data_IF_088565229434
#
_entry.id   IF_088565229434
#
_cell.length_a   1.000
_cell.length_b   1.000
_cell.length_c   1.000
_cell.angle_alpha   90.00
_cell.angle_beta   90.00
_cell.angle_gamma   90.00
#
_symmetry.space_group_name_H-M   'P 1'
#
loop_
_entity.id
_entity.type
_entity.pdbx_description
1 polymer ?
#
# COMPACT_ATOMS: atom_id res chain seq x y z
N UNK A 1 15.40 -1.13 -0.99
CA UNK A 1 14.28 -0.70 -1.39
C UNK A 1 13.41 -1.68 -1.11
N UNK A 2 12.38 -1.26 -0.47
CA UNK A 2 10.81 -2.09 0.33
C UNK A 2 9.85 -1.88 -0.33
N UNK A 3 8.45 -2.90 -0.31
CA UNK A 3 7.74 -2.61 -0.92
C UNK A 3 6.17 -2.60 0.15
N UNK A 4 5.45 -2.18 -0.60
CA UNK A 4 4.29 -2.07 0.18
C UNK A 4 3.19 -2.45 -0.96
N UNK A 5 2.04 -2.52 -0.54
CA UNK A 5 0.94 -2.90 -1.34
C UNK A 5 -0.52 -2.38 -1.06
N UNK A 6 -0.70 -0.70 -1.31
CA UNK A 6 -2.00 -0.27 -1.03
C UNK A 6 -3.24 -0.79 -2.85
N UNK A 7 -4.42 -1.08 -1.67
CA UNK A 7 -5.65 -1.70 -2.16
C UNK A 7 -6.24 -0.85 -2.22
N UNK A 8 -7.16 0.04 -3.18
CA UNK A 8 -8.17 0.89 -3.08
C UNK A 8 -9.49 0.26 -3.73
N UNK A 9 -10.70 0.34 -3.05
CA UNK A 9 -11.76 0.21 -3.82
C UNK A 9 -12.12 1.42 -4.73
N UNK A 10 -12.57 1.16 -5.46
CA UNK A 10 -12.42 2.41 -6.95
C UNK A 10 -14.34 2.32 -7.61
N UNK A 11 -14.96 1.50 -7.20
CA UNK A 11 -16.46 1.35 -7.65
C UNK A 11 -16.66 -0.44 -7.51
N UNK A 12 -18.22 -0.12 -7.33
CA UNK A 12 -18.99 -1.64 -7.06
C UNK A 12 -19.94 -1.10 -8.11
N UNK A 13 -20.21 -2.59 -8.93
CA UNK A 13 -21.26 -3.15 -9.97
C UNK A 13 -21.90 -3.74 -9.51
N UNK A 14 -23.51 -3.55 -9.69
CA UNK A 14 -24.69 -4.61 -9.50
C UNK A 14 -25.26 -4.74 -10.92
N UNK A 15 -25.21 -6.16 -11.35
CA UNK A 15 -26.43 -6.32 -12.51
C UNK A 15 -27.60 -7.02 -11.74
N UNK A 16 -28.77 -6.12 -11.91
CA UNK A 16 -29.80 -6.28 -11.35
C UNK A 16 -30.30 -6.98 -12.00
N UNK A 17 -30.39 -7.66 -13.40
CA UNK A 17 -30.83 -8.44 -14.92
C UNK A 17 -30.17 -9.65 -14.44
N UNK A 18 -29.12 -9.67 -13.67
CA UNK A 18 -28.51 -11.19 -13.41
C UNK A 18 -28.83 -11.83 -11.75
N UNK A 19 -29.28 -10.48 -11.01
CA UNK A 19 -29.75 -10.84 -9.75
C UNK A 19 -31.14 -11.30 -9.84
N UNK A 20 -31.97 -10.68 -10.52
CA UNK A 20 -33.63 -11.38 -10.90
C UNK A 20 -33.62 -12.76 -11.57
N UNK A 21 -32.68 -12.97 -12.49
CA UNK A 21 -32.49 -14.07 -13.13
C UNK A 21 -32.53 -15.04 -12.88
N UNK A 22 -31.02 -15.62 -11.88
CA UNK A 22 -30.48 -16.05 -11.22
C UNK A 22 -30.08 -16.69 -9.71
N UNK A 23 -30.09 -15.42 -8.77
CA UNK A 23 -30.09 -15.36 -7.54
C UNK A 23 -31.31 -16.19 -6.72
N UNK A 24 -31.01 -16.90 -5.80
CA UNK A 24 -32.32 -17.11 -5.10
C UNK A 24 -33.15 -16.04 -4.38
N UNK A 25 -32.58 -14.65 -4.35
CA UNK A 25 -32.93 -13.43 -3.65
C UNK A 25 -32.62 -12.55 -4.97
N UNK A 26 -33.58 -12.00 -5.81
CA UNK A 26 -33.59 -11.54 -6.89
C UNK A 26 -32.83 -9.49 -6.51
N UNK A 27 -32.78 -9.62 -4.86
CA UNK A 27 -32.83 -7.99 -4.78
C UNK A 27 -31.76 -8.38 -4.04
N UNK A 28 -30.79 -8.89 -4.19
CA UNK A 28 -29.54 -8.67 -3.02
C UNK A 28 -28.42 -8.08 -3.22
N UNK A 29 -28.92 -6.89 -4.15
CA UNK A 29 -27.84 -5.68 -4.06
C UNK A 29 -26.59 -5.67 -4.19
N UNK A 30 -26.34 -4.04 -4.25
CA UNK A 30 -24.61 -3.98 -4.41
C UNK A 30 -23.82 -5.02 -3.35
N UNK A 31 -22.18 -5.25 -3.58
CA UNK A 31 -21.70 -5.85 -2.28
C UNK A 31 -21.67 -5.16 -0.71
N UNK A 32 -22.18 -5.75 0.25
CA UNK A 32 -22.39 -5.45 0.98
C UNK A 32 -21.31 -5.22 2.23
N UNK A 33 -19.91 -5.76 1.79
CA UNK A 33 -18.63 -5.88 2.62
C UNK A 33 -18.12 -5.16 2.57
N UNK A 34 -17.48 -4.34 1.39
CA UNK A 34 -16.67 -3.21 1.07
C UNK A 34 -17.83 -2.40 0.77
N UNK A 35 -16.93 -0.67 1.32
CA UNK A 35 -17.18 0.97 0.70
C UNK A 35 -16.42 1.14 -0.39
N UNK A 36 -16.57 1.99 -1.50
CA UNK A 36 -16.22 2.92 -2.56
C UNK A 36 -15.07 4.03 -1.37
N UNK A 37 -13.76 3.94 -1.76
CA UNK A 37 -13.32 4.81 -1.18
C UNK A 37 -12.21 3.80 0.35
N UNK A 38 -12.46 2.79 0.45
CA UNK A 38 -11.92 1.71 1.28
C UNK A 38 -10.43 1.29 0.63
N UNK A 39 -9.70 1.20 1.70
CA UNK A 39 -7.99 1.06 1.56
C UNK A 39 -7.71 0.35 2.53
N UNK A 40 -6.91 -0.56 1.50
CA UNK A 40 -5.98 -1.70 2.53
C UNK A 40 -4.38 -1.10 2.80
N UNK A 41 -3.53 -1.71 2.96
CA UNK A 41 -2.31 -1.83 3.24
C UNK A 41 -1.91 -2.92 3.73
N UNK A 42 -1.34 -3.94 2.70
CA UNK A 42 -0.74 -4.90 2.81
C UNK A 42 0.93 -4.97 3.15
N UNK A 43 1.71 -5.55 3.56
CA UNK A 43 3.15 -5.29 4.13
C UNK A 43 3.88 -6.36 4.92
N UNK A 44 5.39 -6.19 4.51
CA UNK A 44 5.60 -7.58 4.78
C UNK A 44 7.30 -7.26 5.40
N UNK A 45 7.55 -6.45 6.43
CA UNK A 45 8.64 -5.45 7.06
C UNK A 45 9.56 -5.39 8.35
N UNK A 46 9.83 -6.04 9.11
CA UNK A 46 10.34 -5.78 10.50
C UNK A 46 9.55 -7.65 10.79
N UNK A 47 8.88 -7.33 11.92
CA UNK A 47 7.64 -8.20 12.25
C UNK A 47 6.07 -8.38 11.88
N UNK A 48 6.31 -7.10 10.78
CA UNK A 48 5.14 -7.23 9.89
C UNK A 48 4.84 -7.97 9.37
N UNK A 49 3.57 -8.90 8.73
CA UNK A 49 3.31 -9.22 7.73
C UNK A 49 1.59 -9.65 7.69
N UNK A 50 1.11 -8.64 7.12
CA UNK A 50 -0.43 -8.45 6.43
C UNK A 50 -0.58 -9.02 6.17
N UNK A 51 0.31 -9.89 4.67
CA UNK A 51 -0.48 -10.52 3.94
C UNK A 51 -0.68 -12.28 3.74
N UNK A 52 0.13 -12.84 5.04
CA UNK A 52 -0.31 -14.43 5.43
C UNK A 52 -1.36 -14.36 6.47
N UNK A 53 -1.59 -13.08 6.86
CA UNK A 53 -3.06 -13.23 7.43
C UNK A 53 -4.62 -12.19 7.24
N UNK A 54 -4.45 -12.75 5.64
CA UNK A 54 -5.47 -12.12 4.85
C UNK A 54 -5.73 -10.19 5.20
N UNK A 55 -5.13 -9.69 5.49
CA UNK A 55 -5.76 -8.31 5.89
C UNK A 55 -5.71 -8.61 7.50
N UNK A 56 -5.66 -9.21 7.97
CA UNK A 56 -6.20 -9.26 9.25
C UNK A 56 -8.33 -9.63 9.59
N UNK A 57 -8.34 -10.36 8.54
CA UNK A 57 -9.87 -10.45 8.01
C UNK A 57 -10.47 -9.03 8.18
N UNK A 58 -10.06 -8.25 6.76
CA UNK A 58 -10.20 -7.13 6.24
C UNK A 58 -10.89 -7.45 4.90
N UNK A 59 -10.16 -8.56 4.42
CA UNK A 59 -10.93 -8.95 2.96
C UNK A 59 -11.82 -10.19 3.28
N UNK A 60 -12.89 -10.45 1.99
CA UNK A 60 -13.46 -10.90 2.02
C UNK A 60 -12.78 -12.42 1.26
N UNK A 61 -13.00 -13.80 1.47
CA UNK A 61 -12.65 -14.51 0.71
C UNK A 61 -12.48 -14.68 -0.59
N UNK A 62 -13.75 -14.53 -1.37
CA UNK A 62 -14.03 -14.06 -2.72
C UNK A 62 -13.09 -13.68 -3.54
N UNK A 63 -13.12 -12.38 -2.63
CA UNK A 63 -11.95 -10.82 -3.23
C UNK A 63 -10.80 -11.31 -3.13
N UNK A 64 -10.25 -11.79 -1.95
CA UNK A 64 -8.84 -12.48 -1.60
C UNK A 64 -7.99 -13.35 -2.56
N UNK A 65 -9.09 -14.69 -2.75
CA UNK A 65 -8.62 -15.67 -3.84
C UNK A 65 -8.65 -14.56 -4.96
N UNK A 66 -9.08 -13.53 -5.98
CA UNK A 66 -8.97 -13.34 -6.97
C UNK A 66 -7.71 -12.37 -7.09
N UNK A 67 -7.43 -11.53 -6.00
CA UNK A 67 -6.27 -10.28 -6.21
C UNK A 67 -5.38 -10.64 -5.13
N UNK A 68 -5.01 -11.76 -4.38
CA UNK A 68 -4.11 -12.29 -3.42
C UNK A 68 -2.16 -12.22 -4.29
N UNK A 69 -2.45 -12.86 -5.66
CA UNK A 69 -1.32 -13.06 -6.54
C UNK A 69 -1.14 -11.56 -6.52
N UNK A 70 -1.78 -10.85 -6.93
CA UNK A 70 -1.15 -9.42 -7.54
C UNK A 70 -0.39 -8.71 -6.40
N UNK A 71 -1.27 -8.84 -5.17
CA UNK A 71 -0.98 -8.01 -4.06
C UNK A 71 0.72 -8.58 -3.56
N UNK A 72 0.62 -10.11 -3.83
CA UNK A 72 2.11 -10.89 -3.32
C UNK A 72 2.93 -10.53 -4.73
N UNK A 73 2.98 -10.22 -5.69
CA UNK A 73 3.64 -9.81 -6.85
C UNK A 73 3.74 -7.81 -6.46
N UNK A 74 3.60 -7.52 -5.88
CA UNK A 74 3.80 -5.59 -5.27
C UNK A 74 4.67 -6.22 -4.31
N UNK A 75 4.52 -7.15 -3.52
CA UNK A 75 5.15 -6.97 -1.60
C UNK A 75 6.53 -7.46 -2.29
N UNK A 76 6.66 -8.33 -3.56
CA UNK A 76 7.90 -9.09 -4.28
C UNK A 76 8.35 -8.11 -5.15
N UNK A 77 8.14 -7.13 -5.41
CA UNK A 77 8.94 -5.85 -5.93
C UNK A 77 8.85 -5.98 -7.90
N UNK A 78 8.07 -6.87 -8.02
CA UNK A 78 7.58 -7.57 -9.19
C UNK A 78 6.75 -6.21 -9.83
N UNK A 79 6.58 -6.47 -11.54
CA UNK A 79 5.76 -5.78 -12.15
C UNK A 79 4.63 -6.45 -11.84
N UNK A 80 3.70 -5.60 -11.21
CA UNK A 80 1.94 -6.07 -11.39
C UNK A 80 1.27 -6.40 -13.17
N UNK A 81 1.69 -5.33 -14.10
CA UNK A 81 1.13 -5.53 -15.15
C UNK A 81 1.91 -4.76 -16.61
N UNK A 82 2.94 -5.77 -16.56
CA UNK A 82 3.84 -4.92 -17.40
C UNK A 82 3.01 -5.05 -19.05
N UNK A 83 3.42 -3.36 -19.78
CA UNK A 83 2.79 -3.19 -20.52
C UNK A 83 1.87 -3.02 -21.13
N UNK A 84 0.81 -3.60 -19.98
CA UNK A 84 -0.76 -3.13 -20.01
C UNK A 84 -1.08 -1.66 -19.16
N UNK A 85 -0.53 -1.41 -18.34
CA UNK A 85 -0.92 -0.29 -17.86
C UNK A 85 -0.28 1.03 -17.37
N UNK A 86 -0.26 2.01 -17.36
CA UNK A 86 0.64 3.28 -18.01
C UNK A 86 1.70 3.52 -16.54
N UNK A 87 1.57 2.10 -15.46
CA UNK A 87 2.34 2.16 -14.17
C UNK A 87 2.62 0.80 -14.09
N UNK A 88 3.94 0.20 -14.43
CA UNK A 88 3.69 -1.20 -14.12
C UNK A 88 3.64 -2.00 -12.83
N UNK A 89 3.26 -0.96 -11.45
CA UNK A 89 3.41 -1.24 -10.51
C UNK A 89 2.35 -1.34 -10.00
N UNK A 90 0.69 -0.68 -11.24
CA UNK A 90 -0.26 -0.94 -10.65
C UNK A 90 -1.42 -1.81 -11.53
N UNK A 91 -2.65 -2.53 -11.32
CA UNK A 91 -3.45 -2.69 -12.24
C UNK A 91 -4.75 -2.58 -11.48
N UNK A 92 -5.91 -2.53 -12.32
CA UNK A 92 -7.26 -2.96 -12.04
C UNK A 92 -7.73 -4.28 -12.24
N UNK A 93 -8.58 -4.72 -11.10
CA UNK A 93 -8.98 -6.23 -10.74
C UNK A 93 -10.19 -6.17 -9.93
N UNK A 94 -11.01 -7.05 -10.03
CA UNK A 94 -12.55 -7.03 -9.37
C UNK A 94 -12.67 -8.60 -8.63
N UNK A 95 -13.17 -8.76 -7.90
CA UNK A 95 -13.83 -9.91 -7.15
C UNK A 95 -14.18 -10.50 -8.37
N UNK A 96 -14.60 -12.03 -8.15
CA UNK A 96 -15.33 -12.96 -9.30
C UNK A 96 -16.80 -13.23 -9.24
N UNK A 97 -17.30 -12.21 -8.23
CA UNK A 97 -18.86 -12.06 -8.29
C UNK A 97 -19.97 -11.40 -9.30
N UNK A 98 -19.90 -12.27 -10.06
CA UNK A 98 -20.38 -11.66 -11.58
C UNK A 98 -21.79 -11.39 -11.64
N UNK A 99 -22.57 -10.83 -10.54
CA UNK A 99 -23.73 -10.33 -10.42
C UNK A 99 -23.60 -9.09 -9.47
N UNK A 100 -22.44 -8.52 -8.99
CA UNK A 100 -22.12 -7.37 -7.76
C UNK A 100 -20.62 -7.40 -7.83
N UNK A 101 -19.87 -7.01 -8.65
CA UNK A 101 -18.27 -6.97 -8.77
C UNK A 101 -18.12 -6.03 -7.99
N UNK A 102 -16.71 -6.26 -6.97
CA UNK A 102 -15.77 -4.68 -6.32
C UNK A 102 -14.91 -4.84 -7.26
N UNK A 103 -14.49 -3.74 -7.69
CA UNK A 103 -13.15 -3.24 -8.29
C UNK A 103 -12.32 -2.54 -7.90
N UNK A 104 -11.27 -3.13 -7.93
CA UNK A 104 -9.99 -2.50 -7.03
C UNK A 104 -8.67 -2.07 -7.92
N UNK A 105 -8.30 -0.70 -7.16
CA UNK A 105 -7.17 -0.67 -7.86
C UNK A 105 -6.04 -1.33 -6.88
N UNK A 106 -5.22 -1.70 -7.35
CA UNK A 106 -3.91 -2.67 -6.54
C UNK A 106 -2.76 -1.81 -6.96
N UNK A 107 -1.87 -1.26 -6.44
CA UNK A 107 -0.55 -0.51 -6.53
C UNK A 107 0.45 -0.69 -5.65
N UNK A 108 1.44 -0.91 -5.71
CA UNK A 108 2.67 -1.38 -5.44
C UNK A 108 3.59 -0.38 -5.14
N UNK A 109 3.76 -0.09 -3.78
CA UNK A 109 4.68 1.44 -3.51
C UNK A 109 5.63 1.18 -3.06
N UNK A 110 6.53 1.60 -3.39
CA UNK A 110 8.34 1.49 -3.78
C UNK A 110 8.96 2.50 -2.41
N UNK A 111 9.69 2.10 -1.23
CA UNK A 111 9.85 3.29 -0.09
C UNK A 111 11.07 2.53 0.34
N UNK A 112 11.94 3.46 1.58
CA UNK A 112 12.95 3.11 1.97
C UNK A 112 12.78 2.98 3.24
N UNK A 113 13.31 2.09 4.27
CA UNK A 113 13.05 2.35 5.64
C UNK A 113 14.34 2.77 6.33
N UNK A 114 14.60 4.35 6.65
CA UNK A 114 15.65 4.95 7.52
C UNK A 114 15.56 4.87 8.58
N UNK A 115 16.44 3.92 9.50
CA UNK A 115 16.41 3.62 11.21
C UNK A 115 16.97 4.73 11.45
N UNK A 116 16.38 5.50 12.45
CA UNK A 116 16.89 7.42 13.09
C UNK A 116 17.05 6.75 14.62
N UNK A 117 17.84 6.35 15.61
CA UNK A 117 18.45 6.64 16.56
C UNK A 117 18.33 8.15 17.23
N UNK A 118 17.69 8.12 18.54
CA UNK A 118 16.75 9.40 19.20
C UNK A 118 15.88 9.63 18.72
N UNK A 119 15.09 8.97 17.90
CA UNK A 119 13.80 9.18 17.63
C UNK A 119 12.96 9.24 18.74
N UNK A 120 12.32 10.28 19.02
CA UNK A 120 11.14 10.31 20.38
C UNK A 120 9.93 10.56 19.25
N UNK A 121 8.71 10.34 20.07
CA UNK A 121 7.40 10.80 19.58
C UNK A 121 7.12 11.99 19.15
N UNK A 122 7.40 12.97 19.80
CA UNK A 122 7.54 14.30 19.70
C UNK A 122 8.35 15.38 18.47
N UNK A 123 9.18 14.09 18.16
CA UNK A 123 10.66 14.47 17.21
C UNK A 123 9.41 14.27 15.52
N UNK A 124 8.67 13.57 15.49
CA UNK A 124 7.95 12.96 14.40
C UNK A 124 7.63 13.53 12.94
N UNK A 125 6.91 15.19 13.54
CA UNK A 125 6.56 16.04 12.78
C UNK A 125 7.81 16.85 11.83
N UNK A 126 8.62 17.27 12.78
CA UNK A 126 10.21 17.85 12.19
C UNK A 126 10.60 16.70 11.34
N UNK A 127 11.29 15.34 11.59
CA UNK A 127 11.56 14.50 10.98
C UNK A 127 11.33 14.16 9.58
N UNK A 128 9.50 14.13 9.34
CA UNK A 128 8.48 14.04 8.91
C UNK A 128 8.61 15.23 7.33
N UNK A 129 8.90 16.20 8.02
CA UNK A 129 9.01 17.39 7.28
C UNK A 129 10.57 17.59 6.10
N UNK A 130 11.73 17.34 7.12
CA UNK A 130 12.56 17.11 6.35
C UNK A 130 12.92 15.77 5.63
N UNK A 131 12.72 15.09 5.61
CA UNK A 131 12.31 13.57 4.66
C UNK A 131 11.68 14.20 3.81
N UNK A 132 10.32 14.73 3.46
CA UNK A 132 9.04 15.23 2.86
C UNK A 132 9.86 16.42 1.83
N UNK A 133 10.76 17.14 2.71
CA UNK A 133 11.89 18.08 1.16
C UNK A 133 12.42 17.67 0.60
N UNK A 134 13.16 16.56 0.37
CA UNK A 134 13.86 15.31 -0.34
C UNK A 134 13.47 15.47 -1.79
N UNK A 135 14.00 16.05 -2.77
CA UNK A 135 13.64 15.43 -4.08
C UNK A 135 13.43 14.25 -4.35
N UNK A 136 11.94 13.80 -4.88
CA UNK A 136 12.19 12.50 -5.05
C UNK A 136 10.80 11.62 -4.47
N UNK A 137 11.31 12.32 -2.84
CA UNK A 137 10.01 11.98 -2.02
C UNK A 137 8.48 11.93 -2.38
N UNK A 138 7.89 11.05 -2.35
CA UNK A 138 6.46 11.14 -2.13
C UNK A 138 5.79 11.45 -0.86
N UNK A 139 5.95 10.88 -0.17
CA UNK A 139 5.64 10.88 1.43
C UNK A 139 6.08 10.24 2.61
N UNK A 140 6.05 10.22 3.72
CA UNK A 140 6.82 9.85 4.91
C UNK A 140 5.89 9.71 5.74
N UNK A 141 6.01 8.06 6.56
CA UNK A 141 5.60 7.83 7.66
C UNK A 141 6.85 7.75 8.83
N UNK A 142 6.50 8.54 9.56
CA UNK A 142 7.58 8.30 10.75
C UNK A 142 6.81 7.35 11.97
N UNK A 143 7.51 6.31 12.41
CA UNK A 143 7.38 5.41 13.13
C UNK A 143 8.09 5.25 14.12
N UNK A 144 7.84 6.32 15.23
CA UNK A 144 8.82 6.34 16.33
C UNK A 144 8.89 5.56 17.49
N UNK A 145 7.84 4.39 17.76
CA UNK A 145 7.96 3.09 18.39
C UNK A 145 8.72 2.20 17.64
N UNK A 146 9.06 2.12 16.55
CA UNK A 146 9.88 1.52 15.51
C UNK A 146 11.64 2.29 15.45
N UNK A 147 11.96 3.41 15.81
CA UNK A 147 12.84 4.17 15.92
C UNK A 147 13.36 3.95 13.80
N UNK A 148 11.92 3.97 13.24
CA UNK A 148 12.56 4.18 11.87
C UNK A 148 11.67 5.51 11.61
N UNK A 149 11.58 5.51 10.07
CA UNK A 149 10.46 6.51 8.91
C UNK A 149 10.89 5.94 7.80
N UNK A 150 9.48 5.67 7.21
CA UNK A 150 9.29 4.96 6.27
C UNK A 150 9.04 5.88 4.93
N UNK A 151 9.97 6.02 3.74
CA UNK A 151 10.28 6.90 3.10
C UNK A 151 9.71 6.44 1.72
N UNK A 152 8.69 7.05 0.89
CA UNK A 152 7.86 6.22 0.08
C UNK A 152 8.45 7.39 -1.20
N UNK A 153 8.44 6.67 -2.30
CA UNK A 153 9.33 7.55 -3.35
C UNK A 153 8.57 7.63 -4.61
N UNK A 154 8.77 8.48 -5.25
CA UNK A 154 7.92 8.85 -6.97
C UNK A 154 8.06 7.82 -7.43
N UNK A 155 7.25 7.86 -8.34
CA UNK A 155 7.02 7.07 -9.68
C UNK A 155 8.92 7.41 -10.71
N UNK A 156 9.80 6.30 -10.98
CA UNK A 156 10.38 6.86 -11.12
C UNK A 156 11.57 7.99 -10.97
N UNK A 157 11.70 8.00 -9.48
CA UNK A 157 12.34 8.83 -9.28
C UNK A 157 13.92 7.72 -8.09
N UNK A 158 14.92 8.33 -8.46
CA UNK A 158 16.00 7.74 -7.25
C UNK A 158 16.38 8.86 -6.31
N UNK A 159 15.97 8.32 -5.14
CA UNK A 159 16.68 8.80 -3.97
C UNK A 159 17.58 8.49 -3.09
N UNK A 160 19.03 9.03 -3.46
CA UNK A 160 19.88 8.75 -3.01
C UNK A 160 19.67 7.77 -1.21
N UNK A 161 20.54 7.26 -0.40
CA UNK A 161 20.75 7.39 0.81
C UNK A 161 21.45 8.61 1.42
N UNK A 162 22.56 8.92 1.05
CA UNK A 162 23.09 10.14 1.62
C UNK A 162 22.45 11.34 1.39
N UNK A 163 21.04 11.34 0.26
CA UNK A 163 20.32 12.78 0.95
C UNK A 163 19.62 12.42 1.94
N UNK A 164 19.13 11.56 2.16
CA UNK A 164 18.21 10.92 3.08
C UNK A 164 19.21 11.34 4.74
N UNK A 165 20.62 10.95 5.18
CA UNK A 165 20.93 10.71 5.93
C UNK A 165 21.50 11.85 6.27
N UNK A 166 21.33 13.38 5.41
CA UNK A 166 22.06 14.34 5.27
C UNK A 166 21.08 14.97 5.83
N UNK A 167 19.75 15.02 5.46
CA UNK A 167 18.73 15.73 6.26
C UNK A 167 18.20 15.32 7.86
N UNK A 168 18.57 14.30 7.95
CA UNK A 168 18.24 14.02 9.18
C UNK A 168 19.69 14.04 10.26
N UNK A 169 20.55 14.06 9.71
CA UNK A 169 21.50 14.48 10.43
C UNK A 169 21.92 16.14 10.69
N UNK A 170 21.00 16.90 10.10
CA UNK A 170 21.32 18.40 10.58
C UNK A 170 21.03 18.87 12.05
N UNK A 171 19.93 17.97 12.35
CA UNK A 171 19.60 18.00 14.22
C UNK A 171 21.16 16.52 14.25
N UNK A 172 22.14 16.84 15.45
CA UNK A 172 22.83 16.53 16.13
C UNK A 172 22.15 15.44 16.97
N UNK A 173 20.93 15.53 17.53
CA UNK A 173 20.05 15.04 18.51
C UNK A 173 19.70 13.24 17.81
N UNK A 174 19.59 12.94 15.90
CA UNK A 174 19.30 11.96 15.19
C UNK A 174 20.28 11.21 14.75
N UNK A 175 20.61 10.06 14.39
CA UNK A 175 21.94 9.80 13.72
C UNK A 175 21.43 8.59 13.39
N UNK A 176 21.41 8.72 12.23
CA UNK A 176 20.68 6.93 11.13
C UNK A 176 21.66 6.04 10.73
N UNK A 177 21.27 4.80 11.04
CA UNK A 177 21.97 3.51 11.94
C UNK A 177 21.72 3.04 10.16
N UNK A 178 20.96 3.09 9.58
CA UNK A 178 20.77 1.99 8.57
C UNK A 178 19.61 3.17 7.82
N UNK A 179 19.91 1.77 6.29
CA UNK A 179 18.62 2.54 5.34
C UNK A 179 18.20 1.11 4.25
N UNK A 180 17.44 0.42 4.32
CA UNK A 180 16.50 -0.76 3.96
C UNK A 180 15.62 -0.04 2.46
#
# INVERSE_FOLDING_TARGET
MQHKCKVTVIDKKCFTDYQEQYLADPKSGSCPFYNVGDEFIFERYGEEDTFWREGNGTQCAEAWDCISRYIYTALQGGSIMRNWTNDERMMIACCNDGTRPVIFKIQRMDYKVVKIAGLAENDSVKIKSALEAVPGVDSVEVKPEKSWAEVFIKKDASVPDESLKAVVAQDTKYHVTGID
#
